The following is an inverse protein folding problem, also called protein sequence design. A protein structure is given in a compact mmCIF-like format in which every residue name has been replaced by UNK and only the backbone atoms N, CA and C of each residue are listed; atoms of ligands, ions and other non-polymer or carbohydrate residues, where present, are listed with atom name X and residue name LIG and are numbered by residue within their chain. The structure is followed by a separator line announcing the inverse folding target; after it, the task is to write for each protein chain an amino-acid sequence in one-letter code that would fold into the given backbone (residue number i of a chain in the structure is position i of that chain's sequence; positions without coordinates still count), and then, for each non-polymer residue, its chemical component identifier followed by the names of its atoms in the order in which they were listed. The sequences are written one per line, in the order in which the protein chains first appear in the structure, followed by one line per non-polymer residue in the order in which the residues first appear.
data_IF_654811017325
#
_entry.id   IF_654811017325
#
_cell.length_a   1.000
_cell.length_b   1.000
_cell.length_c   1.000
_cell.angle_alpha   90.00
_cell.angle_beta   90.00
_cell.angle_gamma   90.00
#
_symmetry.space_group_name_H-M   'P 1'
#
loop_
_entity.id
_entity.type
_entity.pdbx_description
1 polymer ?
#
# COMPACT_ATOMS: atom_id res chain seq x y z
N UNK A 1 -7.74 -8.85 -5.13
CA UNK A 1 -6.15 -9.19 -3.89
C UNK A 1 -6.37 -8.20 -2.56
N UNK A 2 -6.79 -8.29 -1.50
CA UNK A 2 -6.71 -7.71 -0.44
C UNK A 2 -5.64 -8.37 0.38
N UNK A 3 -4.31 -8.06 0.68
CA UNK A 3 -3.26 -8.73 1.33
C UNK A 3 -2.39 -8.05 2.30
N UNK A 4 -2.46 -8.62 3.63
CA UNK A 4 -1.60 -8.12 4.47
C UNK A 4 0.01 -8.62 4.70
N UNK A 5 0.84 -7.57 4.72
CA UNK A 5 2.12 -7.97 4.90
C UNK A 5 2.85 -7.36 6.30
N UNK A 6 2.92 -8.44 6.67
CA UNK A 6 3.21 -8.72 8.15
C UNK A 6 4.55 -7.63 8.85
N UNK A 7 4.69 -7.11 9.53
CA UNK A 7 6.05 -6.78 9.90
C UNK A 7 7.10 -6.08 8.86
N UNK A 8 6.27 -4.57 7.85
CA UNK A 8 6.87 -3.95 6.88
C UNK A 8 8.46 -3.73 7.50
N UNK A 9 7.89 -2.69 9.11
CA UNK A 9 8.80 -1.92 9.64
C UNK A 9 9.11 -2.87 10.52
N UNK A 10 10.01 -2.77 11.07
CA UNK A 10 10.36 -3.41 12.69
C UNK A 10 9.87 -2.27 13.35
N UNK A 11 10.10 -3.04 14.86
CA UNK A 11 9.42 -2.08 16.17
C UNK A 11 10.28 -0.66 15.77
N UNK A 12 11.72 -1.04 15.80
CA UNK A 12 12.78 0.39 15.87
C UNK A 12 12.27 1.27 15.11
N UNK A 13 12.19 0.83 13.90
CA UNK A 13 11.87 1.82 12.63
C UNK A 13 10.39 2.01 12.96
N UNK A 14 9.45 1.73 13.26
CA UNK A 14 8.14 2.38 13.73
C UNK A 14 8.10 3.38 14.89
N UNK A 15 9.27 3.21 16.17
CA UNK A 15 9.38 3.97 16.68
C UNK A 15 10.28 5.31 16.05
N UNK A 16 11.05 5.30 15.39
CA UNK A 16 11.80 6.19 14.74
C UNK A 16 10.81 7.28 13.75
N UNK A 17 9.82 6.37 12.93
CA UNK A 17 8.87 7.05 11.85
C UNK A 17 7.62 7.41 12.99
N UNK A 18 7.15 7.29 14.48
CA UNK A 18 6.48 7.78 14.74
C UNK A 18 6.58 9.13 15.27
N UNK A 19 8.01 8.91 15.90
CA UNK A 19 8.43 10.15 16.66
C UNK A 19 8.76 11.45 15.72
N UNK A 20 9.15 10.99 14.77
CA UNK A 20 9.22 11.68 13.38
C UNK A 20 8.24 12.53 12.56
N UNK A 21 7.20 11.77 12.93
CA UNK A 21 5.27 11.95 12.17
C UNK A 21 5.25 13.19 13.34
N UNK A 22 4.96 12.78 14.66
CA UNK A 22 4.27 13.27 15.67
C UNK A 22 5.06 15.08 15.75
N UNK A 23 6.51 15.02 15.67
CA UNK A 23 6.98 16.07 15.15
C UNK A 23 6.59 16.88 14.19
N UNK A 24 6.22 16.49 13.09
CA UNK A 24 6.15 16.81 11.78
C UNK A 24 5.41 18.19 11.81
N UNK A 25 5.27 19.25 10.56
CA UNK A 25 4.05 19.97 10.09
C UNK A 25 2.98 19.59 9.53
N UNK A 26 2.03 19.17 9.90
CA UNK A 26 0.53 18.94 9.22
C UNK A 26 -0.01 20.08 8.72
N UNK A 27 -0.91 19.68 7.30
CA UNK A 27 -1.09 20.64 6.27
C UNK A 27 -2.72 19.79 6.55
N UNK A 28 -3.71 20.97 5.44
CA UNK A 28 -5.17 20.09 5.14
C UNK A 28 -5.20 19.21 3.48
N UNK A 29 -5.31 17.96 3.68
CA UNK A 29 -4.90 16.50 2.75
C UNK A 29 -6.05 16.96 2.17
N UNK A 30 -7.07 18.22 1.93
CA UNK A 30 -8.05 18.17 0.68
C UNK A 30 -7.32 19.24 -0.51
N UNK A 31 -6.04 19.61 -0.05
CA UNK A 31 -5.22 19.82 -1.33
C UNK A 31 -4.58 18.68 -2.08
N UNK A 32 -4.56 17.30 -1.88
CA UNK A 32 -3.78 16.24 -2.28
C UNK A 32 -4.81 15.54 -3.00
N UNK A 33 -5.88 15.38 -2.74
CA UNK A 33 -6.82 14.39 -3.34
C UNK A 33 -7.76 14.78 -4.94
N UNK A 34 -7.92 13.73 -5.65
CA UNK A 34 -8.71 14.21 -6.80
C UNK A 34 -9.91 14.81 -6.45
N UNK A 35 -10.49 15.69 -7.67
CA UNK A 35 -11.61 16.74 -7.27
C UNK A 35 -12.46 16.40 -6.61
N UNK A 36 -13.08 15.23 -6.70
CA UNK A 36 -14.55 14.32 -6.44
C UNK A 36 -14.01 13.76 -4.97
N UNK A 37 -12.56 13.54 -5.00
CA UNK A 37 -12.44 12.74 -3.40
C UNK A 37 -11.92 13.92 -2.44
N UNK A 38 -11.89 14.81 -3.00
CA UNK A 38 -11.58 15.85 -2.10
C UNK A 38 -13.01 16.28 -1.06
N UNK A 39 -14.07 16.24 -2.12
CA UNK A 39 -15.06 17.00 -0.95
C UNK A 39 -15.61 16.22 0.13
N UNK A 40 -15.28 14.42 0.27
CA UNK A 40 -15.29 13.91 1.33
C UNK A 40 -13.94 13.33 2.54
N UNK A 41 -12.88 14.28 2.53
CA UNK A 41 -11.71 14.52 3.10
C UNK A 41 -11.47 15.01 4.19
N UNK A 42 -11.42 14.84 5.33
CA UNK A 42 -11.05 15.38 6.33
C UNK A 42 -9.72 14.68 7.13
N UNK A 43 -9.36 15.10 6.42
CA UNK A 43 -7.82 14.73 7.26
C UNK A 43 -6.37 15.33 7.14
N UNK A 44 -5.71 15.08 7.67
CA UNK A 44 -4.32 16.24 8.28
C UNK A 44 -2.87 15.26 7.37
N UNK A 45 -2.29 16.08 6.14
CA UNK A 45 -0.74 15.18 5.10
C UNK A 45 0.48 16.16 5.52
N UNK A 46 1.52 15.27 5.36
CA UNK A 46 2.63 15.92 5.17
C UNK A 46 2.49 16.43 4.18
N UNK A 47 3.05 17.77 3.96
CA UNK A 47 3.57 19.02 2.31
C UNK A 47 4.77 17.53 1.33
N UNK A 48 3.96 17.39 0.19
CA UNK A 48 5.17 16.82 -0.67
C UNK A 48 6.42 17.11 -0.83
N UNK A 49 6.84 18.26 -0.20
CA UNK A 49 8.27 18.40 -0.09
C UNK A 49 8.96 18.32 0.99
N UNK A 50 7.86 17.49 2.36
CA UNK A 50 8.56 17.61 3.45
C UNK A 50 9.83 16.16 3.49
N UNK A 51 10.71 17.07 4.16
CA UNK A 51 12.03 15.91 4.17
C UNK A 51 11.86 14.70 5.19
N UNK A 52 10.93 14.83 5.94
CA UNK A 52 10.42 13.84 6.67
C UNK A 52 9.77 12.57 6.44
N UNK A 53 8.63 13.46 5.40
CA UNK A 53 8.01 12.58 4.27
C UNK A 53 9.28 11.38 3.35
N UNK A 54 9.89 12.24 2.83
CA UNK A 54 10.94 11.59 1.94
C UNK A 54 11.83 10.56 2.55
N UNK A 55 12.21 10.93 4.11
CA UNK A 55 12.76 10.13 4.67
C UNK A 55 12.74 8.11 4.85
N UNK A 56 10.87 8.74 5.41
CA UNK A 56 10.36 8.01 5.81
C UNK A 56 10.22 7.22 4.25
N UNK A 57 9.62 7.74 3.59
CA UNK A 57 9.12 7.00 2.30
C UNK A 57 10.19 6.31 1.68
N UNK A 58 11.48 6.77 1.60
CA UNK A 58 12.63 5.85 1.03
C UNK A 58 12.78 4.31 2.16
N UNK A 59 12.97 4.69 3.39
CA UNK A 59 12.66 3.34 3.80
C UNK A 59 11.82 2.42 3.74
N UNK A 60 10.56 2.77 3.71
CA UNK A 60 9.50 2.27 3.42
C UNK A 60 9.60 1.31 1.58
N UNK A 61 10.06 2.38 1.04
CA UNK A 61 10.37 1.64 -0.79
C UNK A 61 11.44 1.04 -0.68
N UNK A 62 12.33 0.66 0.45
CA UNK A 62 13.67 0.10 0.85
C UNK A 62 13.10 -1.53 1.35
N UNK A 63 12.39 -0.78 2.21
CA UNK A 63 11.61 -2.25 3.01
C UNK A 63 11.41 -3.33 1.76
N UNK A 64 10.73 -2.80 1.29
CA UNK A 64 9.26 -3.39 0.18
C UNK A 64 9.91 -3.76 -1.39
N UNK A 65 11.17 -3.54 -1.43
CA UNK A 65 12.05 -3.96 -2.40
C UNK A 65 13.02 -5.15 -1.98
N UNK A 66 12.67 -5.17 -1.19
CA UNK A 66 13.41 -6.64 -0.41
C UNK A 66 12.55 -7.16 0.12
N UNK A 67 11.30 -7.28 0.22
CA UNK A 67 9.79 -7.80 1.18
C UNK A 67 9.40 -8.97 -0.85
N UNK A 68 9.60 -10.26 -0.50
CA UNK A 68 9.56 -10.77 -1.40
C UNK A 68 7.93 -11.15 -1.86
N UNK A 69 7.13 -11.22 -0.25
CA UNK A 69 5.64 -11.22 -0.71
C UNK A 69 5.19 -9.82 -1.18
N UNK A 70 5.28 -8.63 -1.18
CA UNK A 70 5.78 -7.70 -2.02
C UNK A 70 5.60 -7.54 -3.28
N UNK A 71 6.41 -7.86 -3.56
CA UNK A 71 7.22 -7.98 -4.61
C UNK A 71 6.96 -9.26 -5.66
N UNK A 72 6.29 -10.58 -5.33
CA UNK A 72 5.18 -11.56 -5.66
C UNK A 72 3.77 -10.57 -5.87
N UNK A 73 3.35 -10.21 -5.41
CA UNK A 73 1.95 -10.00 -5.62
C UNK A 73 1.37 -8.71 -5.91
N UNK A 74 2.42 -7.69 -5.78
CA UNK A 74 2.56 -6.59 -6.66
C UNK A 74 2.96 -6.26 -8.59
N UNK A 75 4.18 -6.57 -7.66
CA UNK A 75 5.03 -6.79 -9.22
C UNK A 75 5.52 -5.61 -9.88
N UNK A 76 5.96 -4.73 -9.14
CA UNK A 76 6.24 -3.33 -8.90
C UNK A 76 7.30 -3.04 -10.31
N UNK A 77 6.65 -2.38 -11.32
CA UNK A 77 7.39 -1.21 -12.18
C UNK A 77 7.85 0.01 -12.24
N UNK A 78 6.59 0.55 -11.00
CA UNK A 78 7.03 1.75 -10.59
C UNK A 78 6.26 2.13 -9.68
N UNK A 79 6.74 2.94 -7.94
CA UNK A 79 6.14 2.97 -7.10
C UNK A 79 6.37 4.57 -7.41
N UNK A 80 4.61 5.33 -6.79
CA UNK A 80 4.28 6.95 -6.37
C UNK A 80 5.55 6.89 -4.65
N UNK A 81 6.39 8.34 -4.40
CA UNK A 81 6.58 8.37 -3.25
C UNK A 81 5.75 8.54 -2.33
N UNK A 82 5.54 7.77 -1.71
CA UNK A 82 4.70 7.50 0.01
C UNK A 82 4.44 8.80 0.36
N UNK A 83 2.93 8.91 0.36
CA UNK A 83 2.41 10.20 0.83
C UNK A 83 2.01 9.55 2.87
N UNK A 84 2.00 10.84 3.48
CA UNK A 84 1.64 9.99 4.62
C UNK A 84 0.25 11.30 5.19
N UNK A 85 -0.64 10.64 6.33
CA UNK A 85 -1.53 10.98 6.53
C UNK A 85 -2.15 10.97 8.00
N UNK A 86 -2.85 11.63 8.78
CA UNK A 86 -2.89 11.88 10.24
C UNK A 86 -4.44 11.96 10.38
N UNK A 87 -5.05 11.42 11.08
CA UNK A 87 -6.46 11.25 11.43
C UNK A 87 -6.81 11.45 12.50
N UNK A 88 -7.68 12.73 13.32
CA UNK A 88 -7.85 12.82 14.47
C UNK A 88 -9.00 13.43 14.67
N UNK A 89 -9.65 13.90 15.77
CA UNK A 89 -11.29 14.61 15.82
C UNK A 89 -12.14 14.69 15.38
N UNK A 90 -12.69 13.25 14.84
CA UNK A 90 -13.36 13.08 14.13
C UNK A 90 -12.95 12.62 12.50
N UNK A 91 -11.62 13.13 12.00
CA UNK A 91 -11.13 13.04 10.53
C UNK A 91 -11.77 12.09 9.99
N UNK A 92 -12.03 12.19 8.90
CA UNK A 92 -12.15 11.01 7.80
C UNK A 92 -11.98 10.85 6.48
N UNK A 93 -11.96 10.18 6.19
CA UNK A 93 -12.07 10.00 4.37
C UNK A 93 -13.10 9.05 3.33
N UNK A 94 -14.39 9.69 3.14
CA UNK A 94 -15.49 9.09 2.88
C UNK A 94 -15.21 8.13 1.36
N UNK A 95 -16.42 7.91 0.77
CA UNK A 95 -15.98 6.39 -0.02
C UNK A 95 -15.92 6.95 -0.98
N UNK A 96 -14.57 6.53 -1.85
CA UNK A 96 -13.96 7.16 -2.83
C UNK A 96 -13.31 6.32 -3.74
N UNK A 97 -12.97 6.25 -5.65
CA UNK A 97 -11.86 5.28 -6.15
C UNK A 97 -10.71 6.19 -6.34
N UNK A 98 -9.67 5.81 -6.36
CA UNK A 98 -8.37 6.77 -6.27
C UNK A 98 -8.29 6.88 -7.63
N UNK A 99 -7.85 8.10 -8.43
CA UNK A 99 -7.40 8.43 -9.77
C UNK A 99 -6.50 7.54 -10.39
N UNK A 100 -7.04 7.25 -11.16
CA UNK A 100 -6.62 5.98 -11.86
C UNK A 100 -4.81 6.34 -12.45
N UNK A 101 -4.38 7.65 -12.12
CA UNK A 101 -3.08 8.08 -12.75
C UNK A 101 -2.92 9.19 -12.04
N UNK A 102 -1.50 8.78 -11.08
CA UNK A 102 -1.03 10.54 -10.91
C UNK A 102 0.08 10.64 -11.02
N UNK A 103 0.66 11.83 -11.45
CA UNK A 103 1.82 12.44 -12.19
C UNK A 103 3.08 12.50 -10.48
N UNK A 104 4.24 11.50 -10.85
CA UNK A 104 5.52 11.99 -10.12
C UNK A 104 5.55 13.21 -9.89
N UNK A 105 5.16 14.08 -8.41
CA UNK A 105 5.63 14.74 -8.07
C UNK A 105 7.50 15.49 -8.51
N UNK A 106 7.35 16.65 -8.96
CA UNK A 106 8.86 17.89 -10.28
C UNK A 106 9.24 16.86 -11.25
N UNK A 107 8.16 15.73 -11.83
CA UNK A 107 8.55 15.57 -13.58
C UNK A 107 7.25 15.57 -14.26
N UNK A 108 7.24 15.28 -15.41
CA UNK A 108 6.26 15.05 -16.36
C UNK A 108 5.77 13.40 -16.27
N UNK A 109 6.48 12.30 -15.92
CA UNK A 109 6.06 10.72 -15.62
C UNK A 109 4.76 10.77 -14.69
N UNK A 110 3.77 10.26 -15.74
CA UNK A 110 2.05 9.23 -14.92
C UNK A 110 2.81 7.84 -14.62
N UNK A 111 2.32 7.89 -13.59
CA UNK A 111 2.44 6.06 -12.67
C UNK A 111 0.38 6.18 -13.36
N UNK A 112 0.23 4.51 -13.62
CA UNK A 112 -1.09 3.99 -13.16
C UNK A 112 -1.04 3.35 -12.07
N UNK A 113 -2.20 3.23 -11.26
CA UNK A 113 -2.63 2.78 -9.98
C UNK A 113 -3.06 1.58 -9.80
N UNK A 114 -2.44 1.08 -9.95
CA UNK A 114 -2.84 -0.56 -10.26
C UNK A 114 -3.05 -1.74 -8.75
N UNK A 115 -2.18 -0.72 -8.07
CA UNK A 115 -2.18 -1.54 -6.27
C UNK A 115 -2.28 0.00 -5.88
N UNK A 116 -2.87 0.01 -4.49
CA UNK A 116 -2.72 0.99 -3.60
C UNK A 116 -1.95 0.08 -2.21
N UNK A 117 -1.46 0.78 -1.73
CA UNK A 117 -0.54 0.32 -0.50
C UNK A 117 -1.23 1.01 0.80
N UNK A 118 -1.02 0.72 1.77
CA UNK A 118 -1.31 1.18 3.23
C UNK A 118 -0.14 0.82 4.11
N UNK A 119 0.73 1.41 4.90
CA UNK A 119 1.31 1.51 6.20
C UNK A 119 0.88 2.06 7.57
N UNK A 120 1.23 1.16 8.24
CA UNK A 120 0.32 1.55 9.13
C UNK A 120 1.52 1.93 10.43
N UNK A 121 1.19 3.15 11.16
CA UNK A 121 2.04 3.41 12.11
C UNK A 121 1.85 3.49 13.65
N UNK A 122 0.36 3.71 13.84
CA UNK A 122 -0.51 3.54 14.94
C UNK A 122 -0.58 2.48 15.55
N UNK A 123 -0.90 1.65 16.26
CA UNK A 123 -1.50 0.93 16.68
C UNK A 123 -3.02 0.49 16.99
N UNK A 124 -3.69 -0.35 17.01
CA UNK A 124 -5.06 -0.42 16.48
C UNK A 124 -6.01 -0.30 17.71
N UNK A 125 -5.32 0.26 19.02
CA UNK A 125 -5.73 0.34 20.38
C UNK A 125 -5.60 1.97 21.31
N UNK A 126 -4.59 2.63 19.82
CA UNK A 126 -4.13 3.70 20.13
C UNK A 126 -5.44 4.38 19.68
N UNK A 127 -6.27 4.62 18.96
CA UNK A 127 -7.53 4.98 18.33
C UNK A 127 -8.68 4.39 18.08
N UNK A 128 -9.66 4.90 18.18
CA UNK A 128 -11.38 4.47 17.84
C UNK A 128 -11.93 4.94 17.02
N UNK A 129 -12.05 3.84 16.42
CA UNK A 129 -12.65 4.10 14.41
C UNK A 129 -11.72 4.14 14.03
N UNK A 130 -11.64 4.76 12.45
CA UNK A 130 -10.50 5.11 11.62
C UNK A 130 -10.37 3.59 11.02
N UNK A 131 -10.85 2.84 10.85
CA UNK A 131 -10.64 1.14 10.04
C UNK A 131 -10.77 1.80 8.31
N UNK A 132 -9.91 1.32 7.69
CA UNK A 132 -9.62 1.28 6.62
C UNK A 132 -10.98 0.17 5.80
N UNK A 133 -11.99 0.68 5.43
CA UNK A 133 -12.97 0.14 4.74
C UNK A 133 -12.52 -0.36 3.51
N UNK A 134 -12.26 -1.00 2.52
CA UNK A 134 -12.14 -1.57 1.06
C UNK A 134 -13.48 -2.67 0.40
N UNK A 135 -13.96 -2.25 -0.39
CA UNK A 135 -15.15 -3.00 -1.02
C UNK A 135 -13.99 -4.04 -1.77
N UNK A 136 -15.31 -5.02 -2.09
CA UNK A 136 -13.97 -5.89 -3.22
C UNK A 136 -16.00 -6.93 -3.33
N UNK A 137 -15.60 -7.54 -4.39
CA UNK A 137 -16.57 -8.47 -5.26
C UNK A 137 -17.46 -8.99 -4.27
N UNK A 138 -17.11 -9.36 -3.02
CA UNK A 138 -17.64 -10.02 -2.07
C UNK A 138 -18.53 -9.36 -1.01
N UNK A 139 -18.46 -8.61 -0.41
CA UNK A 139 -18.60 -7.78 0.02
C UNK A 139 -17.45 -6.19 0.63
N UNK A 140 -17.98 -5.88 1.91
CA UNK A 140 -16.74 -4.93 2.29
C UNK A 140 -15.81 -5.49 3.44
N UNK A 141 -14.64 -5.04 3.48
CA UNK A 141 -13.57 -5.73 4.32
C UNK A 141 -13.16 -4.47 5.34
N UNK A 142 -12.82 -4.81 6.85
CA UNK A 142 -12.25 -3.64 7.72
C UNK A 142 -11.09 -3.89 7.60
N UNK A 143 -10.06 -3.31 8.02
CA UNK A 143 -9.07 -3.16 8.14
C UNK A 143 -8.30 -2.33 9.08
N UNK A 144 -7.38 -2.72 9.76
CA UNK A 144 -7.08 -2.09 11.53
C UNK A 144 -5.63 -3.05 12.05
N UNK A 145 -4.31 -2.20 11.03
CA UNK A 145 -3.22 -3.59 11.40
C UNK A 145 -2.56 -2.67 12.77
N UNK A 146 -1.44 -3.70 12.74
CA UNK A 146 -0.49 -3.06 13.93
C UNK A 146 0.75 -2.25 13.40
N UNK A 147 0.97 -1.27 14.34
CA UNK A 147 1.78 -0.69 13.62
C UNK A 147 3.41 -0.84 12.98
N UNK A 148 3.57 -0.66 11.93
CA UNK A 148 4.74 -1.59 10.85
C UNK A 148 4.05 -2.46 10.11
N UNK A 149 2.98 -2.98 10.23
CA UNK A 149 2.15 -3.55 9.13
C UNK A 149 1.85 -2.42 7.69
N UNK A 150 2.10 -3.69 6.48
CA UNK A 150 1.32 -3.33 5.19
C UNK A 150 -0.13 -3.87 5.13
N UNK A 151 -0.66 -3.14 4.64
CA UNK A 151 -1.81 -3.95 3.63
C UNK A 151 -1.72 -2.96 2.34
N UNK A 152 -1.84 -4.20 1.04
CA UNK A 152 -2.25 -3.83 -0.09
C UNK A 152 -3.22 -4.48 -0.93
N UNK A 153 -4.03 -3.34 -1.69
CA UNK A 153 -5.48 -3.98 -2.42
C UNK A 153 -5.60 -3.14 -3.83
N UNK A 154 -6.22 -3.22 -4.58
CA UNK A 154 -6.34 -2.94 -6.26
C UNK A 154 -6.65 -1.37 -5.54
N UNK A 155 -6.00 -0.85 -6.99
CA UNK A 155 -6.05 0.73 -7.07
C UNK A 155 -7.56 0.66 -8.03
N UNK A 156 -8.35 0.24 -7.80
CA UNK A 156 -9.82 0.21 -8.20
C UNK A 156 -10.86 -0.13 -7.08
N UNK A 157 -10.68 -0.56 -5.90
CA UNK A 157 -11.42 -0.62 -5.09
C UNK A 157 -11.83 0.54 -4.52
N UNK A 158 -13.62 0.40 -4.31
CA UNK A 158 -14.63 1.73 -3.46
C UNK A 158 -13.83 1.76 -2.13
N UNK A 159 -12.99 2.67 -1.39
CA UNK A 159 -12.65 2.73 -0.13
C UNK A 159 -13.06 3.57 0.63
N UNK A 160 -13.08 3.67 1.58
CA UNK A 160 -12.86 4.68 2.79
C UNK A 160 -12.43 4.33 4.26
N UNK A 161 -11.67 5.52 5.39
CA UNK A 161 -11.40 5.51 6.16
C UNK A 161 -12.13 6.05 7.29
N UNK A 162 -12.90 5.31 8.01
CA UNK A 162 -13.90 5.35 8.86
C UNK A 162 -13.51 7.06 9.77
N UNK A 163 -14.23 7.78 10.41
CA UNK A 163 -13.95 8.62 11.42
C UNK A 163 -12.81 7.87 12.21
N UNK A 164 -12.07 8.80 12.62
CA UNK A 164 -11.28 8.99 14.09
C UNK A 164 -11.77 9.40 15.26
N UNK A 165 -12.41 8.86 16.22
CA UNK A 165 -13.49 9.30 17.24
C UNK A 165 -13.07 10.27 18.45
N UNK A 166 -11.83 9.21 19.32
CA UNK A 166 -10.42 9.33 20.56
C UNK A 166 -9.24 8.84 19.62
N UNK A 167 -8.06 9.68 19.40
CA UNK A 167 -6.41 9.04 19.39
C UNK A 167 -6.37 9.28 18.17
N UNK A 168 -5.20 9.37 17.47
CA UNK A 168 -4.67 9.50 16.13
C UNK A 168 -4.03 8.38 15.50
N UNK A 169 -4.54 8.13 14.50
CA UNK A 169 -4.14 7.14 13.12
C UNK A 169 -2.96 8.11 12.71
N UNK A 170 -2.10 7.33 12.13
CA UNK A 170 -0.52 8.28 11.34
C UNK A 170 -0.52 6.72 10.60
N UNK A 171 -0.58 7.32 9.09
CA UNK A 171 0.19 6.30 8.19
C UNK A 171 0.48 6.82 7.07
N UNK A 172 1.05 5.67 6.17
CA UNK A 172 1.57 6.18 4.90
C UNK A 172 0.53 5.52 3.71
N UNK A 173 0.33 6.09 2.56
CA UNK A 173 -0.18 5.51 1.63
C UNK A 173 0.18 6.09 0.05
N UNK A 174 0.28 5.03 -1.18
CA UNK A 174 0.99 5.30 -1.69
C UNK A 174 0.44 4.20 -2.87
N UNK A 175 0.79 4.44 -4.41
CA UNK A 175 0.36 3.58 -5.62
C UNK A 175 1.36 2.46 -5.93
N UNK A 176 1.09 1.47 -6.68
CA UNK A 176 2.78 1.05 -7.41
C UNK A 176 1.47 0.91 -9.06
N UNK A 177 2.30 0.82 -9.74
CA UNK A 177 2.23 0.43 -11.14
C UNK A 177 2.84 -0.79 -11.19
N UNK A 178 1.97 -1.89 -11.36
CA UNK A 178 2.32 -3.27 -11.55
C UNK A 178 2.80 -3.45 -12.74
N UNK A 179 3.83 -4.01 -13.23
CA UNK A 179 4.37 -4.77 -14.19
C UNK A 179 2.93 -5.47 -15.28
N UNK A 180 2.05 -6.08 -14.50
CA UNK A 180 0.63 -6.98 -14.49
C UNK A 180 -0.33 -6.08 -14.42
N UNK A 181 -0.83 -5.10 -15.56
CA UNK A 181 -2.12 -4.66 -15.18
C UNK A 181 -3.43 -5.46 -14.93
N UNK A 182 -3.46 -5.89 -15.36
CA UNK A 182 -5.24 -6.91 -14.83
C UNK A 182 -4.59 -7.29 -13.44
N UNK A 183 -5.69 -6.94 -12.23
CA UNK A 183 -5.55 -7.69 -10.78
C UNK A 183 -6.01 -9.15 -11.05
N UNK A 184 -6.35 -9.88 -11.98
CA UNK A 184 -6.76 -11.19 -12.31
C UNK A 184 -5.14 -11.90 -12.38
N UNK A 185 -4.53 -11.66 -13.51
CA UNK A 185 -3.76 -12.37 -13.58
C UNK A 185 -2.44 -12.08 -13.16
N UNK A 186 -2.81 -10.69 -12.58
CA UNK A 186 -1.40 -10.89 -11.20
C UNK A 186 -2.09 -11.69 -10.15
N UNK A 187 -2.78 -12.00 -9.98
CA UNK A 187 -3.21 -12.87 -8.93
C UNK A 187 -2.83 -14.35 -9.27
N UNK A 188 -3.33 -14.47 -10.53
CA UNK A 188 -3.12 -16.13 -10.98
C UNK A 188 -0.93 -15.85 -10.43
N UNK A 189 -0.67 -15.36 -10.85
CA UNK A 189 1.12 -15.64 -10.89
C UNK A 189 1.76 -15.37 -9.45
N UNK A 190 0.52 -14.97 -8.38
CA UNK A 190 0.99 -14.88 -6.96
C UNK A 190 1.03 -16.28 -6.52
N UNK A 191 -0.39 -16.42 -7.08
CA UNK A 191 -0.63 -17.60 -6.55
C UNK A 191 0.14 -18.94 -6.47
N UNK A 192 0.60 -18.93 -8.56
CA UNK A 192 1.52 -20.06 -9.08
C UNK A 192 3.03 -19.56 -8.00
N UNK A 193 3.09 -18.38 -7.69
CA UNK A 193 4.52 -18.13 -7.18
C UNK A 193 4.70 -18.93 -5.61
N UNK A 194 3.46 -18.86 -4.82
CA UNK A 194 3.50 -18.83 -3.52
C UNK A 194 3.03 -20.63 -3.65
N UNK A 195 2.74 -21.01 -4.32
CA UNK A 195 2.65 -22.41 -4.92
C UNK A 195 4.32 -23.27 -5.10
N UNK A 196 4.92 -22.47 -5.84
CA UNK A 196 6.11 -22.92 -6.18
C UNK A 196 7.28 -22.53 -4.90
N UNK A 197 6.97 -21.36 -4.26
CA UNK A 197 8.32 -21.17 -2.75
C UNK A 197 7.66 -22.32 -1.62
N UNK A 198 6.47 -22.65 -1.39
CA UNK A 198 5.98 -23.33 -0.73
C UNK A 198 6.43 -25.10 -1.18
N UNK A 199 6.57 -25.36 -2.67
CA UNK A 199 6.75 -26.42 -2.76
C UNK A 199 8.44 -26.60 -3.12
N UNK A 200 9.35 -25.62 -2.74
CA UNK A 200 10.53 -25.20 -2.42
C UNK A 200 11.09 -25.76 -0.97
N UNK A 201 10.34 -25.15 -0.25
CA UNK A 201 10.51 -25.44 0.91
C UNK A 201 10.11 -26.59 1.81
N UNK A 202 9.21 -27.26 0.94
CA UNK A 202 8.97 -28.72 1.48
C UNK A 202 9.44 -29.79 0.96
N UNK A 203 10.00 -29.52 -0.23
CA UNK A 203 10.52 -30.50 -1.18
C UNK A 203 11.54 -29.70 -2.80
N UNK A 204 12.61 -29.27 -1.58
CA UNK A 204 13.61 -28.60 -2.29
C UNK A 204 14.42 -29.08 -3.42
N UNK A 205 14.45 -30.69 -3.77
CA UNK A 205 14.97 -31.42 -4.52
C UNK A 205 13.83 -31.85 -6.05
N UNK A 206 12.31 -31.38 -5.92
CA UNK A 206 11.46 -31.99 -6.46
C UNK A 206 11.66 -31.00 -7.92
N UNK A 207 11.73 -32.20 -8.99
CA UNK A 207 11.78 -31.92 -10.11
C UNK A 207 11.16 -31.32 -11.00
N UNK A 208 10.06 -31.07 -10.17
CA UNK A 208 9.19 -29.95 -11.15
C UNK A 208 9.38 -28.63 -10.93
N UNK A 209 9.86 -28.27 -9.44
CA UNK A 209 10.35 -26.61 -9.51
C UNK A 209 11.29 -25.98 -10.47
N UNK A 210 11.65 -26.53 -11.38
CA UNK A 210 12.35 -25.73 -12.30
C UNK A 210 11.04 -25.72 -13.41
N UNK A 211 10.49 -26.46 -13.57
CA UNK A 211 9.56 -26.05 -14.91
C UNK A 211 8.31 -25.55 -14.49
N UNK A 212 7.81 -25.40 -12.94
CA UNK A 212 7.05 -24.43 -12.88
C UNK A 212 7.20 -23.19 -12.53
N UNK A 213 8.50 -23.13 -12.20
CA UNK A 213 9.18 -21.32 -12.07
C UNK A 213 9.69 -21.31 -13.89
N UNK A 214 9.83 -21.80 -14.67
CA UNK A 214 10.00 -21.87 -16.18
C UNK A 214 8.25 -21.06 -16.85
N UNK A 215 7.40 -21.79 -15.97
CA UNK A 215 6.21 -21.43 -16.58
C UNK A 215 5.46 -19.73 -15.72
N UNK A 216 5.73 -19.90 -14.86
CA UNK A 216 5.96 -18.62 -14.12
C UNK A 216 6.43 -17.09 -15.15
N UNK A 217 7.39 -17.63 -15.00
CA UNK A 217 8.84 -16.32 -16.14
C UNK A 217 8.02 -16.42 -17.56
N UNK A 218 7.40 -17.43 -18.07
CA UNK A 218 6.71 -17.44 -19.28
C UNK A 218 5.38 -16.52 -19.32
N UNK A 219 4.82 -16.57 -18.29
CA UNK A 219 3.32 -15.52 -18.11
C UNK A 219 3.48 -14.62 -17.85
N UNK A 220 5.27 -14.07 -16.88
CA UNK A 220 5.19 -12.81 -16.41
C UNK A 220 6.01 -12.14 -17.79
N UNK A 221 6.59 -13.00 -18.55
CA UNK A 221 6.71 -12.21 -19.99
C UNK A 221 5.61 -11.89 -20.97
N UNK A 222 4.81 -13.17 -20.60
CA UNK A 222 3.87 -12.20 -21.65
C UNK A 222 2.84 -11.45 -21.44
N UNK A 223 2.69 -11.19 -20.12
CA UNK A 223 1.54 -10.38 -19.45
C UNK A 223 2.32 -8.94 -18.78
N UNK A 224 3.80 -8.97 -19.19
CA UNK A 224 4.30 -7.91 -18.34
C UNK A 224 4.28 -6.17 -19.14
N UNK A 225 3.52 -4.77 -19.58
CA UNK A 225 3.31 -4.22 -19.87
C UNK A 225 4.64 -2.95 -19.32
N UNK A 226 5.59 -2.37 -20.65
CA UNK A 226 7.07 -1.89 -19.99
C UNK A 226 6.44 -0.51 -20.12
#
# INVERSE_FOLDING_TARGET
MLLRIPCLLTPDEVRYCRQALEAASWQDGKTTAGHVAAQVKSNLQLPLDSKTGQQIGDLILDRLGRNPLFMSAALPLKVLPPRFNRYEGGGTYGNHIDNAFFTIPGTAIKVRTDVSTTVFFSDPDEYEGGELMVEDTFGQQSVKLAAGDAIIYPGTSLHRVNPVTHGTRYASFFWTHSLVKSAEQRRLLFDLDQSIQQLTQEQPEHPRIAALSGTYHNLLRMWSES
#
